data_IF_026647742641
#
_entry.id   IF_026647742641
#
_cell.length_a   1.000
_cell.length_b   1.000
_cell.length_c   1.000
_cell.angle_alpha   90.00
_cell.angle_beta   90.00
_cell.angle_gamma   90.00
#
_symmetry.space_group_name_H-M   'P 1'
#
loop_
_entity.id
_entity.type
_entity.pdbx_description
1 polymer ?
#
# COMPACT_ATOMS: atom_id res chain seq x y z
N UNK A 1 -19.76 16.78 -8.10
CA UNK A 1 -18.45 16.43 -7.82
C UNK A 1 -18.86 15.10 -8.23
N UNK A 2 -18.05 14.13 -8.72
CA UNK A 2 -17.99 12.47 -8.89
C UNK A 2 -17.06 12.39 -7.41
N UNK A 3 -17.11 11.60 -6.46
CA UNK A 3 -16.44 10.87 -5.78
C UNK A 3 -15.15 9.81 -6.63
N UNK A 4 -14.25 10.85 -6.21
CA UNK A 4 -13.03 9.21 -6.84
C UNK A 4 -12.27 9.15 -5.61
N UNK A 5 -11.72 8.23 -5.34
CA UNK A 5 -10.69 7.29 -4.84
C UNK A 5 -9.64 7.05 -5.21
N UNK A 6 -7.85 7.06 -4.41
CA UNK A 6 -6.89 7.56 -5.46
C UNK A 6 -6.05 6.16 -4.15
N UNK A 7 -6.06 4.93 -5.14
CA UNK A 7 -4.96 4.20 -4.52
C UNK A 7 -3.57 4.58 -4.72
N UNK A 8 -3.00 4.40 -3.38
CA UNK A 8 -1.42 4.18 -3.80
C UNK A 8 -0.54 3.13 -2.98
N UNK A 9 -0.39 2.72 -4.31
CA UNK A 9 0.71 1.65 -4.01
C UNK A 9 2.32 2.25 -3.94
N UNK A 10 3.41 1.78 -3.48
CA UNK A 10 4.66 3.02 -3.18
C UNK A 10 5.93 1.31 -3.23
N UNK A 11 6.86 2.06 -3.86
CA UNK A 11 8.05 1.62 -2.96
C UNK A 11 8.40 2.27 -1.84
N UNK A 12 9.44 1.81 -1.11
CA UNK A 12 10.31 2.21 0.34
C UNK A 12 11.15 3.52 -0.31
N UNK A 13 10.95 4.44 0.11
CA UNK A 13 12.08 5.71 -0.26
C UNK A 13 11.79 6.04 -1.45
N UNK A 14 10.39 6.40 -2.54
CA UNK A 14 10.52 6.81 -3.51
C UNK A 14 9.51 8.00 -2.63
N UNK A 15 9.14 8.00 -1.59
CA UNK A 15 8.28 9.22 -0.88
C UNK A 15 6.73 8.94 -1.03
N UNK A 16 6.31 7.95 -1.13
CA UNK A 16 5.18 7.68 -1.86
C UNK A 16 3.84 7.66 -0.67
N UNK A 17 4.30 7.73 1.11
CA UNK A 17 3.31 7.84 1.79
C UNK A 17 3.71 9.34 1.75
N UNK A 18 4.15 10.31 1.70
CA UNK A 18 4.50 11.79 1.78
C UNK A 18 4.07 12.33 0.75
N UNK A 19 4.31 11.88 -0.49
CA UNK A 19 3.65 12.22 -1.40
C UNK A 19 1.28 12.12 -1.47
N UNK A 20 1.49 11.08 -1.14
CA UNK A 20 -0.29 10.56 -0.85
C UNK A 20 -0.68 11.51 -0.04
N UNK A 21 -0.14 11.82 1.41
CA UNK A 21 -0.64 13.09 2.35
C UNK A 21 0.16 14.51 1.72
N UNK A 22 0.05 14.68 0.90
CA UNK A 22 0.67 16.03 0.37
C UNK A 22 -0.81 16.34 -0.56
N UNK A 23 -1.37 15.15 -1.23
CA UNK A 23 -2.23 15.34 -2.39
C UNK A 23 -3.68 15.33 -1.72
N UNK A 24 -3.51 14.60 -0.43
CA UNK A 24 -4.73 14.56 0.56
C UNK A 24 -5.18 15.97 0.55
N UNK A 25 -3.76 16.47 1.24
CA UNK A 25 -3.87 18.16 2.12
C UNK A 25 -4.40 19.17 0.62
N UNK A 26 -3.73 19.20 -0.57
CA UNK A 26 -4.29 20.13 -1.40
C UNK A 26 -5.26 19.72 -1.86
N UNK A 27 -6.21 18.33 -1.82
CA UNK A 27 -6.88 18.22 -2.19
C UNK A 27 -8.53 18.10 -1.42
N UNK A 28 -7.87 18.52 0.09
CA UNK A 28 -8.92 18.69 1.43
C UNK A 28 -9.76 17.21 1.41
N UNK A 29 -8.97 16.36 1.03
CA UNK A 29 -9.70 14.53 0.83
C UNK A 29 -9.03 13.80 2.15
N UNK A 30 -9.84 13.09 3.04
CA UNK A 30 -9.07 11.74 3.98
C UNK A 30 -8.07 11.40 3.48
N UNK A 31 -7.12 10.90 4.28
CA UNK A 31 -6.03 10.11 4.03
C UNK A 31 -6.39 8.75 4.57
N UNK A 32 -5.81 7.60 3.87
CA UNK A 32 -6.15 6.43 4.71
C UNK A 32 -4.53 5.79 4.58
N UNK A 33 -3.96 5.35 5.29
CA UNK A 33 -2.51 5.03 5.60
C UNK A 33 -2.55 4.08 6.60
N UNK A 34 -2.30 2.57 6.95
CA UNK A 34 -2.08 1.27 7.40
C UNK A 34 -2.28 1.73 9.20
N UNK A 35 -1.67 2.36 9.90
CA UNK A 35 -2.38 2.50 10.86
C UNK A 35 -3.62 3.26 11.07
N UNK A 36 -4.22 4.45 10.68
CA UNK A 36 -5.98 4.41 10.56
C UNK A 36 -6.63 3.69 10.13
N UNK A 37 -6.38 2.48 9.04
CA UNK A 37 -7.16 1.52 8.38
C UNK A 37 -6.98 0.19 9.67
N UNK A 38 -5.43 0.35 10.30
CA UNK A 38 -5.73 -0.56 11.67
C UNK A 38 -6.82 0.11 12.62
N UNK A 39 -6.71 1.37 13.03
CA UNK A 39 -7.27 1.63 13.88
C UNK A 39 -8.86 1.21 14.05
N UNK A 40 -9.32 1.58 12.72
CA UNK A 40 -10.95 0.79 12.28
C UNK A 40 -10.98 -0.75 12.01
N UNK A 41 -9.49 -0.95 11.85
CA UNK A 41 -9.73 -2.60 12.33
C UNK A 41 -10.38 -2.91 13.90
N UNK A 42 -9.43 -2.33 14.97
CA UNK A 42 -9.85 -2.36 16.43
C UNK A 42 -11.19 -1.58 17.02
N UNK A 43 -12.11 -0.77 16.25
CA UNK A 43 -13.17 -0.50 16.61
C UNK A 43 -14.30 -1.58 16.08
N UNK A 44 -14.01 -2.28 15.34
CA UNK A 44 -14.86 -3.25 15.42
C UNK A 44 -14.43 -4.65 16.05
N UNK A 45 -13.66 -4.80 16.42
CA UNK A 45 -13.47 -6.21 17.67
C UNK A 45 -12.72 -6.74 17.23
N UNK A 46 -11.87 -5.97 16.20
CA UNK A 46 -10.47 -6.57 15.76
C UNK A 46 -9.45 -6.59 16.88
N UNK A 47 -8.72 -7.82 16.87
CA UNK A 47 -7.37 -7.69 17.85
C UNK A 47 -6.29 -7.41 17.17
N UNK A 48 -6.08 -5.88 17.13
CA UNK A 48 -4.51 -5.06 17.07
C UNK A 48 -3.22 -6.04 17.36
N UNK A 49 -3.31 -6.61 18.11
CA UNK A 49 -1.98 -7.58 19.09
C UNK A 49 -1.19 -8.48 17.77
N UNK A 50 -2.30 -8.88 17.00
CA UNK A 50 -1.96 -10.02 15.98
C UNK A 50 -1.48 -9.34 14.57
N UNK A 51 -1.90 -7.97 14.34
CA UNK A 51 -1.66 -7.74 12.88
C UNK A 51 -0.21 -7.99 12.32
N UNK A 52 0.82 -7.83 13.42
CA UNK A 52 2.12 -7.61 12.77
C UNK A 52 2.76 -9.40 12.93
N UNK A 53 1.61 -10.13 13.61
CA UNK A 53 1.61 -11.47 13.55
C UNK A 53 1.05 -12.30 12.08
N UNK A 54 0.05 -11.32 11.59
CA UNK A 54 -0.64 -12.16 10.56
C UNK A 54 0.35 -11.66 9.08
N UNK A 55 0.52 -10.47 9.12
CA UNK A 55 1.13 -9.97 7.95
C UNK A 55 2.56 -10.99 8.29
N UNK A 56 2.95 -11.47 8.84
CA UNK A 56 4.80 -12.72 9.28
C UNK A 56 3.59 -13.91 8.57
N UNK A 57 2.74 -14.28 9.54
CA UNK A 57 1.93 -15.39 8.65
C UNK A 57 1.83 -15.96 7.41
N UNK A 58 1.76 -14.54 6.64
CA UNK A 58 1.10 -14.48 5.40
C UNK A 58 2.43 -15.00 4.02
N UNK A 59 3.91 -14.12 5.06
CA UNK A 59 4.65 -14.17 4.37
C UNK A 59 4.88 -15.90 4.49
N UNK A 60 5.35 -16.34 6.16
CA UNK A 60 5.66 -17.65 5.98
C UNK A 60 4.73 -18.47 5.36
N UNK A 61 3.46 -18.31 5.51
CA UNK A 61 2.95 -19.62 4.67
C UNK A 61 2.97 -19.80 3.24
N UNK A 62 3.60 -18.38 2.02
CA UNK A 62 4.35 -18.54 0.92
C UNK A 62 5.44 -19.21 0.85
N UNK A 63 6.49 -19.22 1.92
CA UNK A 63 7.41 -19.99 2.34
C UNK A 63 7.44 -21.49 2.57
N UNK A 64 6.38 -21.61 3.43
CA UNK A 64 5.74 -23.48 4.15
C UNK A 64 5.27 -24.04 2.96
N UNK A 65 4.88 -23.33 1.69
CA UNK A 65 4.30 -23.72 0.47
C UNK A 65 4.97 -23.98 -0.81
N UNK A 66 6.36 -23.79 -0.13
CA UNK A 66 7.53 -23.67 -1.31
C UNK A 66 8.21 -24.90 -0.85
N UNK A 67 8.53 -25.52 0.87
CA UNK A 67 8.78 -26.58 1.71
C UNK A 67 7.97 -27.39 2.09
N UNK A 68 7.58 -28.83 1.45
CA UNK A 68 5.88 -29.54 2.20
C UNK A 68 6.97 -30.08 3.47
N UNK A 69 6.06 -29.29 4.52
CA UNK A 69 6.23 -29.65 5.91
C UNK A 69 4.46 -29.59 6.46
N UNK A 70 3.52 -30.64 6.68
CA UNK A 70 2.97 -30.81 7.23
C UNK A 70 2.91 -30.04 8.74
N UNK A 71 2.02 -28.94 8.56
CA UNK A 71 1.35 -28.81 10.03
C UNK A 71 -0.01 -28.31 10.18
N UNK A 72 -0.77 -28.84 10.09
CA UNK A 72 -2.22 -28.87 10.30
C UNK A 72 -2.73 -27.59 11.00
N UNK A 73 -2.73 -26.38 10.99
CA UNK A 73 -2.88 -25.22 11.50
C UNK A 73 -4.05 -24.70 10.66
N UNK A 74 -5.13 -25.41 10.99
CA UNK A 74 -6.43 -24.97 10.14
C UNK A 74 -6.91 -23.33 10.95
N UNK A 75 -6.77 -22.99 12.35
CA UNK A 75 -7.31 -22.21 13.12
C UNK A 75 -6.20 -20.76 12.81
N UNK A 76 -5.06 -20.78 12.47
CA UNK A 76 -4.10 -19.70 11.73
C UNK A 76 -4.60 -19.05 10.47
N UNK A 77 -4.97 -19.89 9.74
CA UNK A 77 -5.60 -19.84 8.28
C UNK A 77 -6.49 -19.65 8.13
N UNK A 78 -7.51 -19.53 8.99
CA UNK A 78 -9.11 -19.10 8.87
C UNK A 78 -9.01 -17.57 10.06
N UNK A 79 -7.99 -17.28 11.10
CA UNK A 79 -7.79 -15.72 11.39
C UNK A 79 -7.36 -15.35 10.40
N UNK A 80 -6.58 -15.59 9.58
CA UNK A 80 -5.79 -14.66 8.44
C UNK A 80 -6.75 -14.39 7.66
N UNK A 81 -7.81 -15.68 6.71
CA UNK A 81 -8.55 -15.42 6.34
C UNK A 81 -9.80 -14.21 6.68
N UNK A 82 -10.25 -14.37 8.01
CA UNK A 82 -11.11 -13.38 8.58
C UNK A 82 -10.30 -11.76 8.80
N UNK A 83 -9.22 -11.53 8.89
CA UNK A 83 -8.57 -10.68 8.53
C UNK A 83 -8.40 -9.84 7.30
N UNK A 84 -8.03 -10.76 6.04
CA UNK A 84 -8.35 -10.10 5.41
C UNK A 84 -9.16 -9.47 4.31
N UNK A 85 -11.04 -10.59 5.10
CA UNK A 85 -12.20 -10.29 4.87
C UNK A 85 -12.79 -8.53 5.16
N UNK A 86 -12.07 -8.89 6.67
CA UNK A 86 -12.40 -7.59 7.39
C UNK A 86 -11.38 -5.93 6.85
N UNK A 87 -10.72 -6.35 6.50
CA UNK A 87 -9.97 -5.20 6.04
C UNK A 87 -9.91 -4.56 4.81
N UNK A 88 -10.45 -5.79 3.89
CA UNK A 88 -11.12 -5.76 2.45
C UNK A 88 -12.60 -4.53 2.66
N UNK A 89 -13.16 -5.01 3.26
CA UNK A 89 -14.65 -4.61 4.21
C UNK A 89 -14.12 -2.93 4.72
N UNK A 90 -13.35 -3.21 5.57
CA UNK A 90 -13.12 -1.61 6.05
C UNK A 90 -12.38 -0.72 4.62
N UNK A 91 -11.62 -1.19 3.77
CA UNK A 91 -11.36 -0.17 2.53
C UNK A 91 -12.70 0.24 2.12
N UNK A 92 -13.45 -0.91 1.68
CA UNK A 92 -14.90 -1.02 0.82
C UNK A 92 -15.60 0.29 1.57
N UNK A 93 -15.94 0.22 2.45
CA UNK A 93 -16.71 1.54 3.66
C UNK A 93 -16.27 2.90 3.46
N UNK A 94 -14.78 2.84 3.83
CA UNK A 94 -13.90 3.67 3.36
C UNK A 94 -14.20 4.56 2.36
N UNK A 95 -13.95 3.74 1.50
CA UNK A 95 -14.54 3.94 -0.66
C UNK A 95 -15.85 4.70 -0.25
N UNK A 96 -16.77 4.49 0.35
CA UNK A 96 -18.24 4.74 0.26
C UNK A 96 -18.53 5.92 0.80
N UNK A 97 -17.67 6.51 1.47
CA UNK A 97 -18.15 8.00 2.28
C UNK A 97 -17.78 8.90 1.62
N UNK A 98 -16.61 8.58 0.29
CA UNK A 98 -16.51 10.00 -0.78
C UNK A 98 -15.16 9.72 -0.93
N UNK A 99 -14.82 10.60 -1.71
CA UNK A 99 -13.42 11.32 -1.95
C UNK A 99 -12.25 10.78 -0.85
N UNK A 100 -11.27 10.09 -1.53
CA UNK A 100 -10.40 9.83 -0.18
C UNK A 100 -9.17 9.33 -0.89
N UNK A 101 -7.79 9.44 -0.46
CA UNK A 101 -6.43 8.43 -1.03
C UNK A 101 -6.19 7.29 0.68
N UNK A 102 -6.10 6.42 -0.23
CA UNK A 102 -5.61 5.01 0.63
C UNK A 102 -4.08 4.50 0.21
N UNK A 103 -3.70 4.71 1.49
CA UNK A 103 -1.89 4.26 0.58
C UNK A 103 -1.84 2.79 1.36
N UNK A 104 -1.56 2.11 -0.02
CA UNK A 104 -1.35 0.58 0.38
C UNK A 104 -2.43 -0.42 0.57
N UNK A 105 -2.13 -1.25 1.42
CA UNK A 105 -2.75 -2.72 2.20
C UNK A 105 -3.90 -2.81 0.73
N UNK A 106 -3.39 -3.50 -0.60
CA UNK A 106 -3.92 -3.99 -1.36
C UNK A 106 -4.97 -3.43 -2.32
N UNK A 107 -5.55 -2.12 -1.30
CA UNK A 107 -6.54 -1.24 -1.72
C UNK A 107 -6.80 -1.32 -3.44
N UNK A 108 -6.05 -1.19 -4.43
CA UNK A 108 -5.95 -1.13 -6.18
C UNK A 108 -7.09 -2.47 -6.07
N UNK A 109 -6.67 -3.48 -5.60
CA UNK A 109 -7.08 -4.97 -6.09
C UNK A 109 -8.56 -5.03 -5.55
N UNK A 110 -8.79 -4.60 -3.83
CA UNK A 110 -9.61 -4.83 -3.40
C UNK A 110 -11.01 -3.30 -3.73
N UNK A 111 -10.59 -2.58 -4.68
CA UNK A 111 -11.35 -1.48 -5.28
C UNK A 111 -11.67 -1.91 -6.76
N UNK A 112 -11.22 -2.86 -7.25
CA UNK A 112 -10.67 -3.12 -8.64
C UNK A 112 -12.02 -3.14 -9.60
N UNK A 113 -13.12 -3.40 -9.17
CA UNK A 113 -14.74 -3.60 -9.86
C UNK A 113 -14.95 -2.11 -9.21
N UNK A 114 -14.85 -0.59 -9.19
CA UNK A 114 -15.22 0.50 -8.36
C UNK A 114 -14.85 1.16 -9.54
N UNK A 115 -15.48 1.82 -10.29
CA UNK A 115 -15.09 2.93 -11.57
C UNK A 115 -14.85 3.88 -11.35
N UNK A 116 -15.10 4.27 -10.15
CA UNK A 116 -14.34 6.14 -9.20
C UNK A 116 -13.05 5.94 -9.25
N UNK A 117 -12.15 4.49 -8.80
CA UNK A 117 -11.03 4.24 -8.22
C UNK A 117 -10.11 4.70 -9.41
N UNK A 118 -8.48 5.82 -9.09
CA UNK A 118 -7.33 5.51 -9.49
C UNK A 118 -6.50 5.08 -8.96
N UNK A 119 -5.93 3.71 -9.48
CA UNK A 119 -4.77 3.19 -9.26
C UNK A 119 -3.56 3.83 -9.15
N UNK A 120 -2.67 4.16 -8.58
CA UNK A 120 -0.84 4.85 -8.88
C UNK A 120 0.02 4.19 -7.75
N UNK A 121 1.11 3.76 -8.91
CA UNK A 121 2.33 3.37 -8.42
C UNK A 121 3.33 4.27 -8.35
N UNK A 122 3.96 4.17 -7.54
CA UNK A 122 4.68 5.70 -7.08
C UNK A 122 6.49 4.89 -6.55
N UNK A 123 7.32 4.99 -7.46
CA UNK A 123 8.33 4.17 -7.30
C UNK A 123 9.52 5.53 -7.89
N UNK A 124 10.65 4.76 -7.31
CA UNK A 124 12.01 5.45 -7.96
C UNK A 124 13.00 3.83 -8.52
N UNK A 125 13.45 4.72 -10.16
CA UNK A 125 14.44 4.14 -10.74
C UNK A 125 16.08 4.49 -9.88
N UNK A 126 16.09 5.94 -9.73
CA UNK A 126 17.20 6.21 -8.79
C UNK A 126 17.12 5.74 -7.25
N UNK A 127 18.09 4.42 -7.12
CA UNK A 127 18.72 3.86 -5.99
C UNK A 127 19.19 4.81 -5.10
N UNK A 128 19.87 5.90 -5.51
CA UNK A 128 20.74 6.70 -4.56
C UNK A 128 19.95 7.96 -3.87
N UNK A 129 18.73 8.15 -5.19
CA UNK A 129 17.35 9.25 -4.76
C UNK A 129 16.89 8.50 -3.11
N UNK A 130 16.18 7.25 -3.12
CA UNK A 130 15.59 6.13 -2.27
C UNK A 130 16.49 6.42 -0.94
N UNK A 131 18.23 6.15 -0.81
CA UNK A 131 18.83 5.51 0.07
C UNK A 131 18.98 6.92 0.80
N UNK A 132 19.65 8.11 0.29
CA UNK A 132 19.71 9.37 0.75
C UNK A 132 18.48 10.01 1.01
N UNK A 133 17.16 10.35 0.30
CA UNK A 133 16.19 9.96 1.28
C UNK A 133 15.83 9.66 3.07
N UNK A 134 16.31 7.96 3.04
CA UNK A 134 15.69 7.56 4.23
C UNK A 134 16.88 7.78 5.05
N UNK A 135 18.01 7.83 5.00
CA UNK A 135 19.49 8.15 6.02
C UNK A 135 18.86 9.74 6.51
N UNK A 136 18.20 10.92 5.62
CA UNK A 136 17.79 11.59 6.14
C UNK A 136 17.06 11.74 6.92
N UNK A 137 15.45 10.89 7.03
CA UNK A 137 14.45 10.95 7.39
C UNK A 137 14.55 9.83 8.89
N UNK A 138 15.75 8.98 8.63
CA UNK A 138 15.68 7.73 9.49
C UNK A 138 16.83 7.72 10.84
N UNK A 139 17.81 9.37 10.16
CA UNK A 139 19.13 9.10 10.69
C UNK A 139 19.65 7.68 11.11
N UNK A 140 19.85 7.28 9.62
CA UNK A 140 20.44 5.58 9.78
C UNK A 140 21.92 5.75 8.64
N UNK A 141 22.47 5.13 8.18
CA UNK A 141 23.73 4.72 7.20
C UNK A 141 23.36 4.31 5.99
N UNK A 142 24.21 4.43 5.15
CA UNK A 142 23.54 3.95 3.80
C UNK A 142 23.53 2.80 3.48
N UNK A 143 24.04 2.37 3.96
CA UNK A 143 24.52 0.48 4.17
C UNK A 143 22.60 -0.24 4.87
N UNK A 144 22.61 0.86 5.68
CA UNK A 144 21.34 0.54 6.42
C UNK A 144 19.72 0.78 5.63
N UNK A 145 20.28 1.94 5.35
CA UNK A 145 19.18 2.43 4.05
C UNK A 145 18.98 1.25 3.05
N UNK A 146 20.01 1.23 2.16
CA UNK A 146 20.17 0.22 1.21
C UNK A 146 19.35 -1.33 1.64
N UNK A 147 19.30 -1.60 2.95
CA UNK A 147 19.55 -3.12 3.33
C UNK A 147 17.65 -2.66 3.59
N UNK A 148 16.95 -2.10 4.60
CA UNK A 148 15.62 -1.62 4.89
C UNK A 148 14.89 -1.23 3.31
N UNK A 149 15.80 -0.72 2.29
CA UNK A 149 14.74 -0.71 1.30
C UNK A 149 14.53 -2.51 0.57
N UNK A 150 15.51 -2.98 0.46
CA UNK A 150 15.80 -4.30 -0.31
C UNK A 150 14.40 -5.37 0.74
N UNK A 151 14.83 -5.33 2.10
CA UNK A 151 13.53 -5.84 2.89
C UNK A 151 12.50 -5.41 2.97
N UNK A 152 12.27 -3.77 3.25
CA UNK A 152 10.62 -3.56 3.23
C UNK A 152 9.80 -3.91 1.96
N UNK A 153 10.53 -3.43 0.72
CA UNK A 153 9.95 -4.22 -0.36
C UNK A 153 9.98 -5.67 -0.69
N UNK A 154 10.25 -6.01 -0.68
CA UNK A 154 10.67 -7.40 -0.84
C UNK A 154 9.16 -8.15 0.42
N UNK A 155 9.29 -7.41 2.07
CA UNK A 155 7.76 -7.84 2.49
C UNK A 155 6.72 -7.38 1.84
N UNK A 156 6.21 -5.94 1.03
CA UNK A 156 5.21 -5.66 0.21
C UNK A 156 4.85 -6.77 -1.00
N UNK A 157 6.41 -6.77 -1.32
CA UNK A 157 5.72 -7.46 -2.38
C UNK A 157 5.21 -8.96 -1.93
N UNK A 158 5.63 -9.48 -1.43
CA UNK A 158 5.37 -10.97 -0.95
C UNK A 158 3.70 -10.92 -0.45
N UNK A 159 3.68 -9.67 0.56
CA UNK A 159 2.51 -9.32 1.11
C UNK A 159 1.28 -9.84 -0.46
N UNK A 160 1.68 -8.47 -1.23
CA UNK A 160 0.49 -8.10 -2.28
C UNK A 160 0.56 -9.51 -3.05
N UNK A 161 1.72 -10.30 -3.65
CA UNK A 161 1.29 -12.07 -4.57
C UNK A 161 0.85 -13.12 -3.15
N UNK A 162 1.11 -12.76 -2.95
CA UNK A 162 0.13 -13.86 -1.93
C UNK A 162 -1.22 -13.93 -1.57
N UNK A 163 -1.85 -12.73 -1.93
CA UNK A 163 -3.21 -12.79 -1.79
C UNK A 163 -3.97 -12.61 -2.85
N UNK A 164 -3.06 -11.96 -4.20
CA UNK A 164 -3.76 -11.40 -5.21
C UNK A 164 -3.40 -12.62 -6.19
N UNK A 165 -3.32 -13.97 -6.24
CA UNK A 165 -3.30 -15.09 -7.76
C UNK A 165 -1.83 -15.00 -7.96
N UNK A 166 -1.30 -14.56 -7.37
CA UNK A 166 0.27 -14.20 -8.10
C UNK A 166 0.32 -12.69 -9.09
N UNK A 167 -0.66 -11.93 -9.12
CA UNK A 167 -0.36 -10.66 -9.52
C UNK A 167 1.04 -9.98 -9.21
N UNK A 168 1.40 -9.44 -9.83
CA UNK A 168 2.57 -8.54 -9.72
C UNK A 168 2.71 -7.52 -9.11
N UNK A 169 3.17 -7.06 -7.74
CA UNK A 169 3.63 -6.13 -7.27
C UNK A 169 4.60 -5.12 -7.86
N UNK A 170 3.69 -3.41 -8.57
CA UNK A 170 4.05 -2.58 -9.48
C UNK A 170 4.27 -2.71 -10.86
N UNK A 171 3.35 -3.93 -11.12
CA UNK A 171 3.37 -3.85 -12.73
C UNK A 171 2.47 -3.08 -12.76
N UNK A 172 3.03 -2.40 -14.30
CA UNK A 172 1.71 -1.88 -14.90
C UNK A 172 0.23 -2.41 -15.55
N UNK A 173 -0.02 -3.45 -15.53
CA UNK A 173 -1.50 -3.85 -15.55
C UNK A 173 -2.08 -4.23 -14.26
N UNK A 174 -1.50 -3.43 -13.02
CA UNK A 174 -2.11 -3.38 -11.52
C UNK A 174 -2.22 -2.25 -11.36
N UNK A 175 -1.81 -1.20 -11.90
CA UNK A 175 -2.39 0.45 -12.01
C UNK A 175 -1.90 1.14 -13.20
N UNK A 176 -3.56 1.99 -13.37
CA UNK A 176 -3.64 3.48 -13.58
C UNK A 176 -2.34 4.16 -14.46
N UNK A 177 -1.94 4.33 -13.38
CA UNK A 177 -0.26 5.29 -13.42
C UNK A 177 0.83 4.93 -12.78
N UNK A 178 2.02 4.27 -13.49
CA UNK A 178 3.44 4.50 -12.59
C UNK A 178 3.88 5.34 -12.38
N UNK A 179 4.25 6.52 -11.75
CA UNK A 179 5.04 7.72 -11.61
C UNK A 179 6.92 7.63 -10.90
N UNK A 180 7.58 7.90 -11.80
CA UNK A 180 9.13 7.59 -11.11
C UNK A 180 8.97 9.49 -10.38
N UNK A 181 9.07 9.10 -9.02
CA UNK A 181 9.63 10.41 -8.12
C UNK A 181 10.87 10.27 -8.12
N UNK A 182 11.83 10.11 -8.52
CA UNK A 182 13.16 10.36 -8.81
C UNK A 182 13.16 11.03 -9.81
N UNK A 183 12.51 10.87 -10.81
CA UNK A 183 13.06 11.95 -12.13
C UNK A 183 11.91 12.63 -11.84
N UNK A 184 11.16 13.30 -11.22
CA UNK A 184 9.82 14.17 -11.10
C UNK A 184 10.28 15.13 -10.02
N UNK A 185 10.61 14.54 -9.27
CA UNK A 185 10.69 15.54 -7.56
C UNK A 185 9.67 14.86 -7.27
N UNK A 186 9.97 14.85 -5.53
CA UNK A 186 8.51 14.87 -4.86
C UNK A 186 7.23 16.06 -4.97
N UNK A 187 7.58 16.82 -5.26
CA UNK A 187 6.88 18.05 -5.59
C UNK A 187 5.72 18.05 -6.80
N UNK A 188 6.58 17.91 -7.84
CA UNK A 188 6.08 17.71 -8.85
C UNK A 188 4.93 16.46 -9.56
N UNK A 189 5.61 15.70 -8.39
CA UNK A 189 4.54 14.14 -8.62
C UNK A 189 3.21 14.63 -7.33
N UNK A 190 3.50 14.96 -6.56
CA UNK A 190 2.05 15.82 -5.72
C UNK A 190 1.27 16.43 -6.57
N UNK A 191 1.86 17.70 -7.04
CA UNK A 191 1.01 18.09 -8.10
C UNK A 191 0.41 17.24 -9.47
N UNK A 192 1.01 16.54 -9.83
CA UNK A 192 0.93 15.71 -11.52
C UNK A 192 -0.58 14.86 -10.65
N UNK A 193 -0.62 14.24 -9.83
CA UNK A 193 -1.23 13.55 -9.14
C UNK A 193 -2.58 14.28 -8.40
N UNK A 194 -2.88 15.54 -8.33
CA UNK A 194 -3.33 16.66 -8.22
C UNK A 194 -4.61 16.93 -9.25
N UNK A 195 -3.32 17.25 -10.92
CA UNK A 195 -4.11 17.03 -11.72
C UNK A 195 -5.10 16.13 -12.57
N UNK A 196 -4.46 14.79 -11.98
CA UNK A 196 -4.97 13.71 -12.56
C UNK A 196 -6.38 13.57 -11.78
N UNK A 197 -6.58 13.49 -10.50
CA UNK A 197 -7.77 13.59 -9.87
C UNK A 197 -8.49 14.82 -10.53
N UNK A 198 -8.90 15.99 -10.56
CA UNK A 198 -9.16 17.04 -10.91
C UNK A 198 -9.62 16.81 -12.49
N UNK A 199 -8.95 15.99 -13.51
CA UNK A 199 -9.57 15.48 -14.81
C UNK A 199 -10.18 14.41 -14.33
N UNK A 200 -10.02 13.32 -13.74
CA UNK A 200 -11.10 12.45 -13.44
C UNK A 200 -12.70 12.84 -12.89
N UNK A 201 -12.47 14.00 -12.03
CA UNK A 201 -13.47 14.43 -11.51
C UNK A 201 -14.80 15.54 -11.83
N UNK A 202 -14.31 15.58 -13.19
CA UNK A 202 -15.40 16.32 -14.22
C UNK A 202 -16.24 15.30 -14.88
#
# INVERSE_FOLDING_TARGET
MKNIVLTIGREYGSGGRYIGEMVSKKLNIPFYDRVLIEKAYEKIGGNYSKIDEYDEVVQNKFLKNLNLINTSNSELAYEESSYQILMSKIIKELAEVGSCVILGRNANNVLREQKNVINIFIYSNDLDFKVKRKMKLENISYDEALNRLKQVDKKRRKYYESINNRQKWGDRTEYDYLIDSGVLGVDKTVDLIVDIYNKASL
#
